data_IF_305059196099
#
_entry.id   IF_305059196099
#
_cell.length_a   1.000
_cell.length_b   1.000
_cell.length_c   1.000
_cell.angle_alpha   90.00
_cell.angle_beta   90.00
_cell.angle_gamma   90.00
#
_symmetry.space_group_name_H-M   'P 1'
#
loop_
_entity.id
_entity.type
_entity.pdbx_description
1 polymer ?
#
# COMPACT_ATOMS: atom_id res chain seq x y z
N UNK A 1 -6.19 -96.13 -56.15
CA UNK A 1 -6.37 -95.70 -54.84
C UNK A 1 -7.33 -95.33 -54.78
N UNK A 2 -8.48 -96.00 -54.37
CA UNK A 2 -9.99 -95.09 -54.53
C UNK A 2 -10.35 -93.67 -54.23
N UNK A 3 -9.14 -93.00 -53.27
CA UNK A 3 -9.32 -92.25 -53.04
C UNK A 3 -9.37 -90.75 -54.15
N UNK A 4 -9.55 -90.80 -55.41
CA UNK A 4 -9.39 -90.28 -56.44
C UNK A 4 -10.47 -90.87 -57.22
N UNK A 5 -11.61 -90.81 -56.41
CA UNK A 5 -13.14 -90.95 -57.34
C UNK A 5 -13.68 -89.53 -57.90
N UNK A 6 -13.61 -89.05 -58.82
CA UNK A 6 -14.33 -87.61 -59.24
C UNK A 6 -15.73 -87.64 -59.23
N UNK A 7 -16.68 -88.85 -59.04
CA UNK A 7 -17.36 -89.03 -58.58
C UNK A 7 -17.71 -88.21 -57.81
N UNK A 8 -17.44 -88.15 -56.46
CA UNK A 8 -17.27 -87.48 -55.42
C UNK A 8 -17.15 -85.93 -54.88
N UNK A 9 -16.76 -85.41 -55.79
CA UNK A 9 -15.86 -83.99 -55.58
C UNK A 9 -16.97 -82.97 -55.80
N UNK A 10 -18.35 -82.99 -56.77
CA UNK A 10 -19.62 -82.41 -56.97
C UNK A 10 -20.27 -81.94 -55.32
N UNK A 11 -20.19 -83.23 -54.64
CA UNK A 11 -21.58 -83.40 -53.77
C UNK A 11 -19.89 -82.14 -52.77
N UNK A 12 -18.62 -82.95 -52.48
CA UNK A 12 -17.74 -82.28 -51.67
C UNK A 12 -18.01 -80.61 -51.87
N UNK A 13 -17.69 -80.44 -52.91
CA UNK A 13 -17.82 -78.79 -53.44
C UNK A 13 -19.14 -78.17 -52.63
N UNK A 14 -20.17 -78.73 -52.77
CA UNK A 14 -21.57 -78.55 -52.56
C UNK A 14 -22.09 -78.31 -51.33
N UNK A 15 -21.19 -78.67 -50.27
CA UNK A 15 -21.66 -79.03 -48.61
C UNK A 15 -20.66 -78.05 -48.81
N UNK A 16 -19.20 -78.09 -49.35
CA UNK A 16 -17.83 -76.60 -48.63
C UNK A 16 -18.69 -75.65 -49.16
N UNK A 17 -19.43 -75.01 -49.82
CA UNK A 17 -20.11 -73.91 -50.26
C UNK A 17 -20.96 -73.65 -49.12
N UNK A 18 -21.90 -74.90 -48.86
CA UNK A 18 -23.33 -74.54 -47.81
C UNK A 18 -22.41 -74.05 -46.16
N UNK A 19 -21.46 -75.06 -46.20
CA UNK A 19 -20.74 -74.95 -45.02
C UNK A 19 -20.06 -73.42 -44.79
N UNK A 20 -19.41 -73.32 -45.95
CA UNK A 20 -18.47 -71.75 -45.91
C UNK A 20 -19.60 -70.97 -45.76
N UNK A 21 -20.86 -70.58 -46.76
CA UNK A 21 -21.81 -69.71 -47.15
C UNK A 21 -22.16 -69.09 -45.31
N UNK A 22 -22.32 -70.14 -44.82
CA UNK A 22 -23.07 -70.27 -43.35
C UNK A 22 -21.99 -69.61 -42.68
N UNK A 23 -20.81 -70.22 -42.77
CA UNK A 23 -19.60 -69.99 -41.65
C UNK A 23 -19.28 -68.01 -42.08
N UNK A 24 -19.36 -67.72 -43.09
CA UNK A 24 -19.02 -66.29 -43.81
C UNK A 24 -20.19 -65.47 -43.20
N UNK A 25 -21.69 -65.77 -43.18
CA UNK A 25 -22.66 -64.80 -42.84
C UNK A 25 -22.65 -65.05 -41.57
N UNK A 26 -22.21 -65.69 -40.74
CA UNK A 26 -21.78 -65.55 -39.30
C UNK A 26 -20.61 -64.54 -38.70
N UNK A 27 -19.56 -64.83 -39.23
CA UNK A 27 -18.70 -63.96 -39.49
C UNK A 27 -19.21 -62.59 -39.78
N UNK A 28 -19.39 -62.07 -40.98
CA UNK A 28 -20.23 -60.88 -41.66
C UNK A 28 -21.19 -60.48 -40.36
N UNK A 29 -21.86 -61.18 -40.00
CA UNK A 29 -22.94 -60.68 -39.18
C UNK A 29 -22.44 -60.85 -37.71
N UNK A 30 -21.55 -61.21 -36.82
CA UNK A 30 -20.67 -60.89 -35.43
C UNK A 30 -19.76 -60.43 -35.26
N UNK A 31 -18.91 -61.13 -36.29
CA UNK A 31 -17.46 -60.66 -35.49
C UNK A 31 -17.22 -59.33 -36.46
N UNK A 32 -17.38 -58.43 -37.47
CA UNK A 32 -17.15 -57.48 -37.96
C UNK A 32 -17.71 -56.88 -36.95
N UNK A 33 -18.86 -56.30 -37.21
CA UNK A 33 -19.49 -55.32 -36.11
C UNK A 33 -18.76 -55.36 -34.46
N UNK A 34 -18.71 -56.63 -34.16
CA UNK A 34 -17.52 -56.19 -32.70
C UNK A 34 -16.16 -55.48 -32.72
N UNK A 35 -15.40 -56.28 -34.03
CA UNK A 35 -14.34 -55.10 -33.84
C UNK A 35 -14.63 -53.99 -34.06
N UNK A 36 -15.72 -53.29 -35.22
CA UNK A 36 -15.76 -52.18 -35.10
C UNK A 36 -16.34 -51.31 -33.80
N UNK A 37 -17.28 -51.75 -33.19
CA UNK A 37 -17.80 -51.53 -31.69
C UNK A 37 -16.31 -51.49 -30.46
N UNK A 38 -15.40 -51.91 -30.75
CA UNK A 38 -14.35 -52.37 -29.61
C UNK A 38 -13.48 -50.66 -30.31
N UNK A 39 -13.31 -50.54 -31.51
CA UNK A 39 -12.68 -49.59 -32.43
C UNK A 39 -13.29 -48.17 -31.60
N UNK A 40 -14.49 -48.20 -31.99
CA UNK A 40 -14.76 -46.93 -32.21
C UNK A 40 -14.85 -46.50 -30.39
N UNK A 41 -15.73 -47.71 -29.24
CA UNK A 41 -15.39 -47.19 -27.80
C UNK A 41 -13.87 -46.75 -27.65
N UNK A 42 -13.20 -47.21 -28.15
CA UNK A 42 -11.51 -46.75 -28.03
C UNK A 42 -11.28 -45.25 -28.41
N UNK A 43 -12.17 -44.80 -29.83
CA UNK A 43 -11.85 -43.84 -30.10
C UNK A 43 -12.67 -42.70 -29.75
N UNK A 44 -13.60 -42.90 -28.96
CA UNK A 44 -14.87 -42.12 -28.22
C UNK A 44 -14.36 -41.78 -26.94
N UNK A 45 -13.70 -43.08 -25.84
CA UNK A 45 -12.87 -42.31 -24.84
C UNK A 45 -11.54 -41.80 -25.05
N UNK A 46 -10.67 -41.96 -26.40
CA UNK A 46 -9.43 -40.84 -26.65
C UNK A 46 -9.82 -39.58 -26.90
N UNK A 47 -11.01 -39.63 -27.85
CA UNK A 47 -11.38 -38.57 -27.85
C UNK A 47 -12.35 -37.48 -26.97
N UNK A 48 -12.69 -38.11 -25.67
CA UNK A 48 -13.31 -37.39 -24.71
C UNK A 48 -12.42 -37.28 -23.36
N UNK A 49 -11.12 -38.06 -23.40
CA UNK A 49 -9.97 -37.92 -22.95
C UNK A 49 -9.55 -36.26 -23.31
N UNK A 50 -9.13 -36.21 -24.85
CA UNK A 50 -8.33 -35.35 -25.22
C UNK A 50 -9.11 -33.92 -24.71
N UNK A 51 -10.65 -33.97 -24.94
CA UNK A 51 -11.30 -32.91 -24.91
C UNK A 51 -11.42 -32.54 -23.62
N UNK A 52 -11.81 -33.67 -22.68
CA UNK A 52 -11.21 -33.05 -21.24
C UNK A 52 -10.31 -32.54 -21.18
N UNK A 53 -8.63 -33.20 -21.74
CA UNK A 53 -7.65 -31.99 -20.94
C UNK A 53 -7.64 -30.78 -21.92
N UNK A 54 -8.08 -30.48 -23.03
CA UNK A 54 -7.81 -29.64 -23.82
C UNK A 54 -9.05 -28.24 -22.73
N UNK A 55 -10.29 -29.22 -23.05
CA UNK A 55 -11.26 -28.40 -21.45
C UNK A 55 -9.95 -27.51 -20.36
N UNK A 56 -9.47 -28.70 -19.24
CA UNK A 56 -8.83 -28.67 -18.31
C UNK A 56 -7.79 -27.52 -18.69
N UNK A 57 -7.01 -27.66 -19.97
CA UNK A 57 -5.91 -26.60 -20.15
C UNK A 57 -6.69 -25.36 -20.18
N UNK A 58 -7.72 -24.95 -20.93
CA UNK A 58 -8.11 -23.61 -21.04
C UNK A 58 -8.97 -22.97 -19.40
N UNK A 59 -9.03 -24.18 -18.74
CA UNK A 59 -9.48 -23.78 -16.86
C UNK A 59 -7.85 -23.26 -16.34
N UNK A 60 -7.02 -23.98 -16.84
CA UNK A 60 -6.13 -23.82 -16.06
C UNK A 60 -5.02 -22.24 -16.33
N UNK A 61 -5.32 -22.07 -17.97
CA UNK A 61 -4.74 -20.71 -17.92
C UNK A 61 -5.84 -19.57 -17.94
N UNK A 62 -7.06 -19.91 -17.99
CA UNK A 62 -8.31 -18.93 -17.34
C UNK A 62 -7.46 -18.33 -16.09
N UNK A 63 -7.40 -19.36 -15.33
CA UNK A 63 -7.37 -19.56 -13.71
C UNK A 63 -6.08 -18.68 -13.28
N UNK A 64 -4.48 -19.22 -14.52
CA UNK A 64 -3.39 -18.65 -14.46
C UNK A 64 -3.30 -17.21 -14.77
N UNK A 65 -4.36 -16.58 -16.08
CA UNK A 65 -4.47 -14.87 -16.59
C UNK A 65 -5.23 -14.00 -14.68
N UNK A 66 -6.09 -14.95 -14.57
CA UNK A 66 -6.95 -14.42 -13.35
C UNK A 66 -6.20 -13.91 -11.94
N UNK A 67 -5.11 -14.91 -11.73
CA UNK A 67 -4.13 -15.04 -10.36
C UNK A 67 -2.87 -13.82 -10.66
N UNK A 68 -2.90 -13.56 -12.41
CA UNK A 68 -1.56 -12.84 -12.83
C UNK A 68 -1.96 -11.47 -12.73
N UNK A 69 -3.39 -11.18 -12.92
CA UNK A 69 -3.67 -9.70 -13.05
C UNK A 69 -4.11 -9.68 -11.47
N UNK A 70 -4.65 -10.25 -10.61
CA UNK A 70 -4.88 -10.14 -9.02
C UNK A 70 -3.39 -9.82 -8.26
N UNK A 71 -2.43 -10.52 -8.75
CA UNK A 71 -0.82 -10.33 -8.30
C UNK A 71 -0.52 -8.97 -8.67
N UNK A 72 -0.54 -8.54 -10.01
CA UNK A 72 -0.57 -7.44 -10.72
C UNK A 72 -1.09 -5.84 -9.92
N UNK A 73 -2.39 -6.25 -9.67
CA UNK A 73 -3.36 -5.16 -9.23
C UNK A 73 -2.80 -5.18 -7.64
N UNK A 74 -3.01 -6.31 -7.52
CA UNK A 74 -2.44 -5.72 -5.87
C UNK A 74 -0.65 -5.38 -5.31
N UNK A 75 0.22 -5.74 -6.00
CA UNK A 75 1.10 -4.71 -6.76
C UNK A 75 0.82 -3.44 -6.85
N UNK A 76 0.50 -2.94 -7.56
CA UNK A 76 -0.14 -1.51 -8.02
C UNK A 76 -0.86 -0.78 -6.55
N UNK A 77 -1.93 -1.61 -6.40
CA UNK A 77 -3.09 -1.43 -5.14
C UNK A 77 -1.86 -0.87 -3.73
N UNK A 78 -0.78 -1.85 -3.35
CA UNK A 78 0.34 -1.47 -2.54
C UNK A 78 1.11 -0.28 -2.78
N UNK A 79 1.52 -0.33 -3.58
CA UNK A 79 2.35 1.15 -4.24
C UNK A 79 1.66 2.24 -4.51
N UNK A 80 0.34 1.81 -4.70
CA UNK A 80 0.23 3.53 -4.46
C UNK A 80 -0.54 3.86 -3.11
N UNK A 81 -0.79 3.09 -2.37
CA UNK A 81 -1.30 3.22 -0.91
C UNK A 81 0.13 3.55 -0.59
N UNK A 82 1.31 2.78 -0.36
CA UNK A 82 2.40 3.58 -0.33
C UNK A 82 3.21 4.64 -0.77
N UNK A 83 2.99 5.34 -1.57
CA UNK A 83 2.78 6.76 -1.99
C UNK A 83 1.74 7.46 -1.42
N UNK A 84 0.60 7.15 -1.66
CA UNK A 84 -0.36 8.35 -0.60
C UNK A 84 -0.17 8.25 0.68
N UNK A 85 -0.23 7.18 1.56
CA UNK A 85 0.55 7.09 2.79
C UNK A 85 1.65 8.28 2.89
N UNK A 86 2.75 8.12 2.20
CA UNK A 86 3.84 8.90 2.38
C UNK A 86 3.78 10.53 1.48
N UNK A 87 2.89 10.45 1.15
CA UNK A 87 2.63 11.98 1.06
C UNK A 87 1.25 12.53 2.09
N UNK A 88 0.89 11.81 2.58
CA UNK A 88 -0.15 11.85 4.00
C UNK A 88 0.77 12.44 5.60
N UNK A 89 1.97 11.38 5.39
CA UNK A 89 2.69 11.37 6.55
C UNK A 89 3.58 13.13 5.92
N UNK A 90 4.36 13.78 4.60
CA UNK A 90 4.93 14.19 4.61
C UNK A 90 4.28 15.91 4.72
N UNK A 91 2.72 15.47 4.76
CA UNK A 91 1.67 16.95 4.64
C UNK A 91 1.80 17.26 6.06
N UNK A 92 1.65 16.39 7.10
CA UNK A 92 1.52 16.30 8.32
C UNK A 92 2.60 16.47 9.21
N UNK A 93 3.52 16.05 8.68
CA UNK A 93 4.50 16.42 9.13
C UNK A 93 5.02 18.26 8.66
N UNK A 94 5.04 18.75 7.87
CA UNK A 94 4.77 20.18 7.21
C UNK A 94 3.99 20.68 8.30
N UNK A 95 2.94 20.67 8.42
CA UNK A 95 1.53 21.21 8.79
C UNK A 95 1.85 21.52 10.75
N UNK A 96 2.67 20.11 11.09
CA UNK A 96 3.03 20.14 12.57
C UNK A 96 4.34 20.94 12.98
N UNK A 97 4.96 21.27 11.96
CA UNK A 97 6.18 21.79 11.76
C UNK A 97 5.72 23.80 11.29
N UNK A 98 5.05 23.63 10.22
CA UNK A 98 4.29 25.13 10.23
C UNK A 98 3.65 25.67 12.07
N UNK A 99 3.06 24.84 12.49
CA UNK A 99 2.04 25.12 13.66
C UNK A 99 3.46 25.26 14.80
N UNK A 100 4.13 23.98 15.19
CA UNK A 100 5.09 24.66 16.26
C UNK A 100 6.19 25.73 15.76
N UNK A 101 6.70 26.25 14.61
CA UNK A 101 7.12 27.34 14.29
C UNK A 101 6.11 28.72 14.64
N UNK A 102 4.69 28.25 14.18
CA UNK A 102 4.20 29.88 15.21
C UNK A 102 3.88 29.84 16.08
N UNK A 103 3.38 28.38 17.13
CA UNK A 103 4.21 28.49 18.39
C UNK A 103 4.90 28.88 19.36
N UNK A 104 6.01 28.66 18.67
CA UNK A 104 7.14 29.13 18.86
C UNK A 104 7.63 30.80 18.64
N UNK A 105 7.34 31.20 17.35
CA UNK A 105 7.30 32.55 17.32
C UNK A 105 6.22 33.65 18.26
N UNK A 106 4.79 33.10 18.59
CA UNK A 106 4.29 33.72 19.90
C UNK A 106 4.95 33.27 21.25
N UNK A 107 5.55 32.90 21.14
CA UNK A 107 5.86 32.03 22.53
C UNK A 107 7.61 33.67 23.08
N UNK A 108 8.08 33.53 21.55
CA UNK A 108 9.52 34.60 21.97
C UNK A 108 8.41 35.99 21.82
N UNK A 109 7.60 36.20 21.42
CA UNK A 109 6.62 37.75 21.34
C UNK A 109 6.69 37.94 23.06
N UNK A 110 5.87 36.60 23.37
CA UNK A 110 5.27 37.15 24.61
C UNK A 110 6.53 37.25 25.83
N UNK A 111 7.29 36.31 25.66
CA UNK A 111 9.14 36.33 26.24
C UNK A 111 9.88 37.84 26.16
N UNK A 112 9.49 38.02 25.26
CA UNK A 112 9.76 39.59 24.90
C UNK A 112 9.24 40.88 25.47
N UNK A 113 7.94 40.92 25.58
CA UNK A 113 7.12 41.46 26.15
C UNK A 113 7.38 41.68 27.40
N UNK A 114 7.50 40.31 28.14
CA UNK A 114 8.01 40.12 29.38
C UNK A 114 8.96 41.01 29.97
N UNK A 115 10.51 40.53 29.04
CA UNK A 115 11.19 41.09 29.67
C UNK A 115 11.42 42.58 29.12
N UNK A 116 10.51 43.37 28.27
CA UNK A 116 10.98 44.55 28.00
C UNK A 116 9.79 45.27 29.46
N UNK A 117 8.78 44.64 29.83
CA UNK A 117 7.81 45.11 30.78
C UNK A 117 8.77 45.16 32.16
N UNK A 118 9.90 43.90 32.58
CA UNK A 118 10.36 43.72 33.88
C UNK A 118 11.41 44.85 33.76
N UNK A 119 11.98 45.41 32.12
CA UNK A 119 13.04 46.26 32.55
C UNK A 119 12.62 47.82 32.33
N UNK A 120 11.15 48.21 31.97
CA UNK A 120 10.75 49.38 32.74
C UNK A 120 10.55 49.23 33.78
N UNK A 121 10.11 48.26 34.67
CA UNK A 121 9.82 48.52 35.87
C UNK A 121 11.34 48.58 36.69
N UNK A 122 12.08 47.37 36.20
CA UNK A 122 13.10 47.44 37.14
C UNK A 122 14.40 49.28 36.53
N UNK A 123 14.05 49.65 35.65
CA UNK A 123 14.15 51.52 35.75
C UNK A 123 14.04 51.89 35.95
N UNK A 124 12.57 52.16 36.65
CA UNK A 124 11.71 52.95 37.19
C UNK A 124 12.18 52.96 38.46
N UNK A 125 12.25 51.24 39.15
CA UNK A 125 13.05 51.47 40.60
C UNK A 125 14.15 51.83 40.74
N UNK A 126 14.79 51.71 39.80
CA UNK A 126 16.47 52.39 39.82
C UNK A 126 15.88 53.73 40.41
N UNK A 127 14.94 54.55 39.51
CA UNK A 127 14.76 55.76 39.95
C UNK A 127 14.54 56.24 41.09
N UNK A 128 13.82 55.54 41.73
CA UNK A 128 12.91 55.96 43.02
C UNK A 128 14.47 55.46 43.75
N UNK A 129 14.82 54.15 43.61
CA UNK A 129 16.29 54.01 44.89
C UNK A 129 17.42 55.14 44.51
N UNK A 130 17.54 55.68 43.17
CA UNK A 130 18.17 56.88 43.09
C UNK A 130 18.00 58.11 43.75
N UNK A 131 16.92 58.43 43.74
CA UNK A 131 16.36 59.65 44.76
C UNK A 131 16.14 59.52 45.90
N UNK A 132 15.56 58.12 46.72
CA UNK A 132 16.24 58.01 48.09
C UNK A 132 17.36 58.19 48.46
N UNK A 133 18.72 57.15 47.74
CA UNK A 133 19.79 57.75 48.07
C UNK A 133 20.46 59.13 48.03
N UNK A 134 20.16 59.46 47.20
CA UNK A 134 20.22 61.57 46.97
C UNK A 134 19.85 62.43 47.74
N UNK A 135 18.17 61.39 48.36
CA UNK A 135 17.72 62.41 49.33
C UNK A 135 18.74 62.35 51.00
N UNK A 136 18.87 61.00 51.17
CA UNK A 136 19.70 60.40 52.46
C UNK A 136 21.15 60.95 52.25
N UNK A 137 21.64 61.08 51.18
CA UNK A 137 23.57 61.79 51.21
C UNK A 137 23.20 62.84 50.95
N UNK A 138 22.39 63.91 50.50
CA UNK A 138 22.05 65.35 50.73
C UNK A 138 21.84 65.68 52.10
N UNK A 139 20.64 64.68 52.99
CA UNK A 139 20.38 65.41 54.68
C UNK A 139 21.72 64.72 55.08
N UNK A 140 22.74 63.82 55.27
CA UNK A 140 23.96 63.66 55.47
C UNK A 140 25.21 64.44 55.44
N UNK A 141 24.52 64.99 54.42
CA UNK A 141 25.84 66.17 53.85
C UNK A 141 25.58 67.60 54.29
N UNK A 142 24.64 68.30 53.95
CA UNK A 142 23.48 69.30 54.43
C UNK A 142 22.81 69.06 55.60
N UNK A 143 23.52 68.95 57.02
CA UNK A 143 22.71 69.59 58.47
C UNK A 143 22.15 70.72 58.44
N UNK A 144 22.22 71.65 57.40
CA UNK A 144 21.03 72.20 57.15
C UNK A 144 20.51 72.51 55.95
N UNK A 145 18.99 72.61 55.93
CA UNK A 145 18.12 72.88 54.67
C UNK A 145 18.58 73.28 53.39
N UNK A 146 17.96 72.90 52.72
CA UNK A 146 17.48 73.13 50.87
C UNK A 146 16.49 72.00 50.81
N UNK A 147 15.38 73.36 50.31
CA UNK A 147 14.13 72.45 49.99
C UNK A 147 14.03 71.58 48.77
N UNK A 148 12.97 70.20 49.06
CA UNK A 148 12.51 68.97 48.53
C UNK A 148 12.12 69.67 47.17
N UNK A 149 11.70 70.30 46.71
CA UNK A 149 11.69 70.64 45.21
C UNK A 149 12.91 71.12 44.35
N UNK A 150 14.20 71.70 44.77
CA UNK A 150 14.83 71.43 44.01
C UNK A 150 16.24 70.65 43.39
N UNK A 151 15.50 69.70 44.78
CA UNK A 151 16.41 68.11 45.03
C UNK A 151 15.32 67.42 43.51
N UNK A 152 14.01 67.54 43.43
CA UNK A 152 13.65 66.51 42.39
C UNK A 152 14.20 67.54 40.97
N UNK A 153 14.14 68.94 40.77
CA UNK A 153 14.47 68.96 39.63
C UNK A 153 15.89 68.91 39.29
N UNK A 154 16.87 68.87 39.89
CA UNK A 154 18.44 68.67 39.25
C UNK A 154 18.54 66.75 38.90
N UNK A 155 17.79 66.39 39.70
CA UNK A 155 17.70 65.06 39.72
C UNK A 155 17.24 64.59 38.15
N UNK A 156 15.69 64.97 37.90
CA UNK A 156 15.65 64.97 36.25
C UNK A 156 16.19 65.80 35.34
N UNK A 157 16.73 66.47 35.36
CA UNK A 157 17.80 67.19 34.54
C UNK A 157 19.12 66.12 34.40
N UNK A 158 19.63 65.88 35.54
CA UNK A 158 20.59 64.70 34.85
C UNK A 158 20.12 63.01 34.56
N UNK A 159 19.00 63.09 34.50
CA UNK A 159 18.42 61.76 33.72
C UNK A 159 17.83 62.54 32.35
N UNK A 160 17.14 63.55 31.82
CA UNK A 160 17.27 63.78 30.47
C UNK A 160 18.48 63.59 29.69
N UNK A 161 19.57 64.12 30.27
CA UNK A 161 21.29 64.88 29.74
C UNK A 161 21.73 63.20 29.25
N UNK A 162 21.48 62.11 29.80
CA UNK A 162 22.13 60.69 29.83
C UNK A 162 21.29 59.67 28.79
N UNK A 163 19.66 60.26 28.46
CA UNK A 163 19.20 59.02 27.19
C UNK A 163 19.55 59.28 25.87
#
# INVERSE_FOLDING_TARGET
MPQLDFATFPTQLFWLLISFSILYCIIWRTVIPRISNVMEERQSRVNGDLERANNLQAEAKMVLNSYEKALTDGRSEAQNLLKETALKIAKRQIDQETALSERIKQMSKDAEARIKGVREKAMADVKVIAVELAQATTAKLFEEVSSEEEVLNVVEEVMEEKV
#
